data_IF_077680334737
#
_entry.id   IF_077680334737
#
_cell.length_a   1.000
_cell.length_b   1.000
_cell.length_c   1.000
_cell.angle_alpha   90.00
_cell.angle_beta   90.00
_cell.angle_gamma   90.00
#
_symmetry.space_group_name_H-M   'P 1'
#
loop_
_entity.id
_entity.type
_entity.pdbx_description
1 polymer ?
#
# COMPACT_ATOMS: atom_id res chain seq x y z
N UNK A 1 9.04 -25.31 9.12
CA UNK A 1 9.08 -24.14 7.46
C UNK A 1 8.55 -24.78 6.60
N UNK A 2 7.82 -24.17 6.07
CA UNK A 2 7.24 -24.85 4.76
C UNK A 2 8.80 -24.93 3.76
N UNK A 3 9.79 -25.00 3.44
CA UNK A 3 10.37 -25.40 2.54
C UNK A 3 11.72 -26.43 3.23
N UNK A 4 11.43 -26.60 4.59
CA UNK A 4 12.48 -27.43 4.80
C UNK A 4 12.28 -28.90 3.85
N UNK A 5 11.23 -29.58 4.16
CA UNK A 5 11.00 -30.98 3.36
C UNK A 5 11.71 -30.65 2.14
N UNK A 6 11.54 -29.87 1.39
CA UNK A 6 12.31 -29.88 0.16
C UNK A 6 13.72 -29.54 0.12
N UNK A 7 14.28 -28.88 0.94
CA UNK A 7 15.94 -28.73 1.50
C UNK A 7 16.35 -30.12 1.88
N UNK A 8 15.58 -30.44 2.47
CA UNK A 8 15.51 -32.06 3.05
C UNK A 8 15.64 -33.24 2.02
N UNK A 9 15.28 -33.05 0.85
CA UNK A 9 15.14 -34.32 -0.24
C UNK A 9 13.90 -34.69 0.16
N UNK A 10 12.97 -34.85 1.27
CA UNK A 10 11.60 -35.27 1.61
C UNK A 10 10.24 -34.70 0.42
N UNK A 11 10.72 -34.02 -0.16
CA UNK A 11 10.16 -33.99 -1.52
C UNK A 11 10.56 -33.54 -2.94
N UNK A 12 10.32 -33.38 -4.35
CA UNK A 12 10.63 -33.29 -5.31
C UNK A 12 10.40 -31.82 -5.57
N UNK A 13 9.60 -31.65 -5.23
CA UNK A 13 9.09 -29.99 -5.59
C UNK A 13 7.92 -29.49 -4.38
N UNK A 14 8.08 -28.20 -4.74
CA UNK A 14 7.08 -27.26 -3.76
C UNK A 14 6.70 -26.35 -4.56
N UNK A 15 5.27 -26.30 -4.95
CA UNK A 15 4.79 -24.92 -6.12
C UNK A 15 3.51 -24.42 -4.99
N UNK A 16 4.40 -22.90 -4.83
CA UNK A 16 3.71 -22.14 -4.30
C UNK A 16 3.08 -20.92 -5.17
N UNK A 17 1.81 -20.91 -4.93
CA UNK A 17 0.65 -20.16 -5.64
C UNK A 17 0.48 -18.69 -4.70
N UNK A 18 0.83 -17.49 -4.95
CA UNK A 18 0.79 -16.23 -4.53
C UNK A 18 -0.82 -15.70 -4.86
N UNK A 19 -1.17 -15.73 -3.91
CA UNK A 19 -2.54 -15.09 -3.59
C UNK A 19 -2.42 -13.30 -3.36
N UNK A 20 -3.26 -12.37 -3.93
CA UNK A 20 -3.64 -11.22 -3.74
C UNK A 20 -4.74 -11.15 -3.04
N UNK A 21 -5.12 -10.37 -2.29
CA UNK A 21 -6.66 -10.18 -1.70
C UNK A 21 -6.66 -8.60 -1.52
N UNK A 22 -7.63 -7.62 -2.34
CA UNK A 22 -7.60 -6.43 -2.00
C UNK A 22 -9.19 -6.43 -1.51
N UNK A 23 -9.02 -5.65 -0.83
CA UNK A 23 -10.46 -5.29 0.07
C UNK A 23 -10.84 -3.60 -0.19
N UNK A 24 -12.08 -3.44 -0.48
CA UNK A 24 -12.38 -2.05 -0.37
C UNK A 24 -12.36 -1.27 0.82
N UNK A 25 -12.74 -2.25 1.71
CA UNK A 25 -12.63 -1.58 3.19
C UNK A 25 -12.23 -2.54 4.22
N UNK A 26 -11.40 -1.98 4.99
CA UNK A 26 -10.43 -2.60 5.93
C UNK A 26 -11.64 -2.88 7.47
N UNK A 27 -12.01 -4.20 7.81
CA UNK A 27 -12.83 -4.29 9.21
C UNK A 27 -11.60 -3.36 10.30
N UNK A 28 -10.77 -2.83 9.93
CA UNK A 28 -9.62 -2.26 11.46
C UNK A 28 -8.86 -1.18 11.13
N UNK A 29 -9.65 -0.60 10.43
CA UNK A 29 -8.88 0.57 8.97
C UNK A 29 -8.85 1.67 10.64
N UNK A 30 -9.57 1.77 11.32
CA UNK A 30 -9.38 3.26 12.57
C UNK A 30 -8.21 2.29 13.81
N UNK A 31 -8.60 1.25 14.00
CA UNK A 31 -7.83 0.55 14.67
C UNK A 31 -5.83 0.86 14.54
N UNK A 32 -5.67 0.60 13.14
CA UNK A 32 -4.02 0.10 12.71
C UNK A 32 -4.03 2.00 12.51
N UNK A 33 -4.93 2.80 11.95
CA UNK A 33 -4.53 4.59 12.49
C UNK A 33 -4.12 4.72 13.87
N UNK A 34 -4.84 4.39 14.97
CA UNK A 34 -4.70 4.89 16.01
C UNK A 34 -3.35 4.03 16.73
N UNK A 35 -2.93 2.92 16.11
CA UNK A 35 -2.15 2.20 16.79
C UNK A 35 -0.36 2.90 16.47
N UNK A 36 -0.75 3.39 15.05
CA UNK A 36 0.40 3.84 14.34
C UNK A 36 0.77 5.64 15.21
N UNK A 37 -0.46 5.65 15.82
CA UNK A 37 -0.43 7.16 16.96
C UNK A 37 0.02 6.68 17.88
N UNK A 38 0.62 5.32 18.07
CA UNK A 38 1.38 5.11 19.62
C UNK A 38 0.33 4.54 20.67
N UNK A 39 -1.04 4.77 20.29
CA UNK A 39 -2.52 4.36 21.35
C UNK A 39 -2.10 2.55 21.27
N UNK A 40 -2.40 2.13 22.25
CA UNK A 40 -2.01 0.79 22.72
C UNK A 40 -3.33 0.08 21.84
N UNK A 41 -3.16 -0.97 21.24
CA UNK A 41 -4.24 -1.68 20.81
C UNK A 41 -4.87 -2.09 22.30
N UNK A 42 -6.73 -1.97 22.35
CA UNK A 42 -7.53 -2.13 23.23
C UNK A 42 -7.29 -3.99 23.45
N UNK A 43 -7.52 -4.22 24.48
CA UNK A 43 -6.90 -5.74 25.04
C UNK A 43 -8.65 -6.71 23.92
N UNK A 44 -8.41 -7.36 23.52
CA UNK A 44 -9.07 -8.40 22.96
C UNK A 44 -9.93 -8.67 23.70
N UNK A 45 -11.35 -8.70 24.27
CA UNK A 45 -12.63 -9.12 25.49
C UNK A 45 -13.31 -9.94 24.41
N UNK A 46 -13.81 -10.58 25.28
CA UNK A 46 -14.89 -11.61 24.56
C UNK A 46 -16.37 -10.39 24.55
N UNK A 47 -16.32 -9.86 25.19
CA UNK A 47 -17.23 -8.54 24.90
C UNK A 47 -17.42 -7.63 23.67
N UNK A 48 -15.94 -7.38 23.51
CA UNK A 48 -15.40 -7.22 21.88
C UNK A 48 -15.59 -7.87 20.93
N UNK A 49 -15.80 -8.94 20.43
CA UNK A 49 -16.02 -10.48 19.86
C UNK A 49 -17.76 -10.11 19.77
N UNK A 50 -18.57 -10.13 20.59
CA UNK A 50 -19.77 -10.05 20.70
C UNK A 50 -20.07 -8.38 19.95
N UNK A 51 -19.52 -7.55 20.08
CA UNK A 51 -19.64 -6.26 19.41
C UNK A 51 -19.00 -6.47 18.13
N UNK A 52 -18.46 -6.84 17.53
CA UNK A 52 -17.55 -7.09 16.36
C UNK A 52 -18.61 -7.54 15.65
N UNK A 53 -19.19 -8.98 16.18
CA UNK A 53 -20.18 -9.21 15.10
C UNK A 53 -21.55 -8.05 14.90
N UNK A 54 -21.59 -7.17 15.25
CA UNK A 54 -22.48 -5.90 14.44
C UNK A 54 -21.88 -5.06 13.79
N UNK A 55 -20.77 -5.44 13.93
CA UNK A 55 -19.56 -4.63 12.07
C UNK A 55 -19.55 -5.88 11.32
N UNK A 56 -19.34 -7.03 11.24
CA UNK A 56 -19.92 -7.83 10.24
C UNK A 56 -21.30 -7.25 9.17
N UNK A 57 -22.63 -6.41 9.96
CA UNK A 57 -23.41 -6.31 9.15
C UNK A 57 -23.32 -4.76 8.35
N UNK A 58 -21.71 -4.07 8.71
CA UNK A 58 -21.32 -3.23 7.81
C UNK A 58 -20.91 -3.30 6.46
N UNK A 59 -21.74 -2.42 5.56
CA UNK A 59 -21.05 -2.71 3.97
C UNK A 59 -19.50 -2.07 3.83
N UNK A 60 -18.70 -3.23 3.49
CA UNK A 60 -17.26 -2.94 3.37
C UNK A 60 -16.97 -3.21 1.87
N UNK A 61 -17.89 -3.47 0.88
CA UNK A 61 -17.73 -3.03 0.07
C UNK A 61 -17.10 -4.07 -0.97
N UNK A 62 -16.40 -4.29 -2.03
CA UNK A 62 -15.95 -5.33 -3.02
C UNK A 62 -14.90 -5.66 -2.56
N UNK A 63 -14.50 -7.09 -3.04
CA UNK A 63 -13.19 -8.01 -2.49
C UNK A 63 -12.99 -8.38 -3.84
N UNK A 64 -11.93 -8.13 -4.41
CA UNK A 64 -10.61 -8.79 -4.83
C UNK A 64 -10.13 -10.16 -4.67
N UNK A 65 -9.75 -11.14 -5.46
CA UNK A 65 -8.82 -12.00 -5.44
C UNK A 65 -7.77 -12.18 -7.12
N UNK A 66 -6.76 -12.07 -6.55
CA UNK A 66 -5.63 -12.94 -7.74
C UNK A 66 -5.23 -14.06 -7.28
N UNK A 67 -4.81 -14.84 -8.66
CA UNK A 67 -4.26 -15.98 -8.11
C UNK A 67 -2.92 -15.43 -9.48
N UNK A 68 -1.41 -15.29 -8.92
CA UNK A 68 -0.59 -15.43 -9.70
C UNK A 68 -0.03 -16.21 -9.71
N UNK A 69 0.87 -16.44 -11.05
CA UNK A 69 1.89 -17.88 -11.59
C UNK A 69 2.22 -18.62 -10.82
N UNK A 70 1.65 -19.75 -10.66
CA UNK A 70 2.57 -20.75 -9.53
C UNK A 70 4.03 -20.86 -9.73
N UNK A 71 4.68 -20.75 -8.87
CA UNK A 71 6.60 -21.03 -8.63
C UNK A 71 6.46 -22.67 -8.29
N UNK A 72 6.99 -22.96 -9.27
CA UNK A 72 8.03 -24.31 -8.76
C UNK A 72 9.29 -23.91 -8.03
N UNK A 73 9.64 -24.45 -6.91
CA UNK A 73 10.77 -23.78 -6.34
C UNK A 73 11.73 -24.66 -6.80
N UNK A 74 11.69 -25.86 -7.26
CA UNK A 74 12.96 -26.53 -7.75
C UNK A 74 13.55 -26.05 -9.21
N UNK A 75 12.36 -24.92 -9.96
CA UNK A 75 12.91 -24.09 -11.20
C UNK A 75 13.11 -23.10 -11.18
N UNK A 76 12.51 -22.27 -9.66
CA UNK A 76 12.93 -21.12 -9.17
C UNK A 76 14.77 -20.98 -8.66
N UNK A 77 14.69 -22.39 -7.79
CA UNK A 77 16.30 -22.29 -7.37
C UNK A 77 17.21 -22.53 -8.46
N UNK A 78 16.97 -22.83 -9.95
CA UNK A 78 17.59 -23.59 -10.50
C UNK A 78 18.67 -24.80 -10.20
N UNK A 79 17.67 -25.93 -9.36
CA UNK A 79 18.29 -27.22 -8.79
C UNK A 79 17.88 -27.94 -9.67
N UNK A 80 18.79 -29.08 -10.19
CA UNK A 80 18.90 -30.26 -10.95
C UNK A 80 18.89 -31.15 -9.69
N UNK A 81 18.29 -32.48 -10.15
CA UNK A 81 18.10 -33.49 -9.86
C UNK A 81 19.08 -34.19 -9.06
N UNK A 82 20.73 -34.23 -9.06
CA UNK A 82 21.75 -34.07 -8.69
C UNK A 82 22.19 -33.28 -7.33
N UNK A 83 21.56 -32.36 -7.49
CA UNK A 83 22.01 -31.22 -5.97
C UNK A 83 21.26 -31.44 -4.67
N UNK A 84 20.14 -32.12 -4.82
CA UNK A 84 19.59 -32.20 -3.89
C UNK A 84 20.08 -33.99 -2.82
N UNK A 85 20.46 -34.67 -3.46
CA UNK A 85 21.10 -35.89 -2.59
C UNK A 85 22.01 -35.75 -1.34
N UNK A 86 22.89 -34.92 -1.24
CA UNK A 86 23.36 -34.87 0.26
C UNK A 86 23.03 -34.63 1.49
N UNK A 87 21.47 -34.54 1.77
CA UNK A 87 21.14 -34.11 3.32
C UNK A 87 19.80 -35.20 3.47
N UNK A 88 19.48 -36.32 2.42
CA UNK A 88 18.72 -37.25 3.01
C UNK A 88 18.99 -38.33 3.73
N UNK A 89 20.30 -38.25 3.98
CA UNK A 89 21.28 -39.43 5.12
C UNK A 89 21.15 -38.80 5.94
N UNK A 90 21.11 -37.76 6.76
CA UNK A 90 21.09 -36.79 8.05
C UNK A 90 19.87 -37.29 8.82
N UNK A 91 20.08 -37.88 10.49
CA UNK A 91 18.64 -37.70 11.33
C UNK A 91 18.12 -35.98 11.36
N UNK A 92 17.12 -36.25 10.90
CA UNK A 92 16.04 -35.07 11.21
C UNK A 92 16.40 -33.62 12.19
N UNK A 93 17.36 -34.39 13.50
CA UNK A 93 17.60 -33.08 14.39
C UNK A 93 18.55 -32.41 13.83
N UNK A 94 19.34 -33.05 12.61
CA UNK A 94 20.61 -31.93 12.33
C UNK A 94 20.32 -31.53 11.18
N UNK A 95 19.30 -31.41 10.57
CA UNK A 95 18.86 -31.02 9.44
C UNK A 95 17.93 -29.48 9.52
N UNK A 96 19.14 -28.54 10.05
CA UNK A 96 18.80 -26.65 10.04
C UNK A 96 19.21 -26.56 9.13
N UNK A 97 18.38 -25.27 8.65
CA UNK A 97 18.95 -24.18 7.15
C UNK A 97 19.87 -23.74 7.38
N UNK A 98 20.75 -23.93 6.45
CA UNK A 98 22.09 -23.11 6.44
C UNK A 98 21.91 -22.29 5.91
N UNK A 99 23.14 -20.82 5.82
CA UNK A 99 23.05 -19.50 5.33
C UNK A 99 22.81 -19.28 4.25
N UNK A 100 23.09 -19.82 3.27
CA UNK A 100 22.17 -20.06 1.70
C UNK A 100 21.28 -20.26 0.97
N UNK A 101 20.74 -21.70 2.18
CA UNK A 101 18.92 -22.06 1.83
C UNK A 101 18.04 -20.72 2.78
N UNK A 102 18.47 -20.28 3.21
CA UNK A 102 18.00 -18.87 4.22
C UNK A 102 18.52 -17.97 2.94
N UNK A 103 19.22 -17.37 2.01
CA UNK A 103 19.11 -16.38 1.36
C UNK A 103 18.38 -16.95 0.32
N UNK A 104 18.16 -18.17 -0.36
CA UNK A 104 17.29 -18.73 -1.37
C UNK A 104 15.82 -18.54 -1.11
N UNK A 105 15.72 -18.87 0.13
CA UNK A 105 14.08 -18.18 0.44
C UNK A 105 13.99 -16.97 0.68
N UNK A 106 14.36 -16.43 1.41
CA UNK A 106 14.36 -14.70 0.97
C UNK A 106 14.24 -14.65 -0.45
N UNK A 107 14.92 -14.87 -1.29
CA UNK A 107 14.95 -14.39 -2.52
C UNK A 107 13.15 -14.70 -3.36
N UNK A 108 13.01 -15.94 -2.78
CA UNK A 108 11.55 -16.81 -3.25
C UNK A 108 10.92 -15.58 -2.49
N UNK A 109 10.50 -15.32 -1.65
CA UNK A 109 9.91 -14.52 -0.45
C UNK A 109 9.77 -12.85 -1.17
N UNK A 110 10.90 -12.55 -1.53
CA UNK A 110 10.81 -11.24 -2.44
C UNK A 110 9.69 -11.03 -3.70
N UNK A 111 9.98 -12.73 -4.25
CA UNK A 111 9.37 -13.21 -5.66
C UNK A 111 7.90 -13.18 -5.67
N UNK A 112 7.83 -13.63 -4.48
CA UNK A 112 6.17 -14.27 -3.84
C UNK A 112 5.44 -12.75 -3.50
N UNK A 113 6.46 -11.69 -2.84
CA UNK A 113 5.51 -10.42 -2.27
C UNK A 113 5.29 -9.85 -3.78
N UNK A 114 6.59 -9.81 -4.74
CA UNK A 114 6.26 -9.30 -6.33
C UNK A 114 5.36 -9.39 -6.32
N UNK A 115 4.73 -10.41 -6.83
CA UNK A 115 3.98 -11.53 -7.65
C UNK A 115 2.33 -10.66 -6.73
N UNK A 116 2.50 -11.06 -5.59
CA UNK A 116 1.03 -10.42 -4.81
C UNK A 116 0.89 -9.10 -4.77
N UNK A 117 1.98 -8.25 -4.98
CA UNK A 117 1.80 -6.79 -5.26
C UNK A 117 1.28 -6.40 -6.58
N UNK A 118 1.87 -7.15 -7.35
CA UNK A 118 1.23 -7.22 -8.85
C UNK A 118 0.15 -7.38 -9.06
N UNK A 119 -0.37 -8.13 -8.40
CA UNK A 119 -1.79 -8.55 -8.33
C UNK A 119 -3.04 -8.01 -7.58
N UNK A 120 -2.27 -6.76 -7.06
CA UNK A 120 -3.18 -5.82 -6.27
C UNK A 120 -4.30 -5.14 -7.34
N UNK A 121 -5.33 -4.92 -6.82
CA UNK A 121 -6.77 -4.18 -7.48
C UNK A 121 -6.70 -2.92 -7.19
N UNK A 122 -6.50 -1.78 -7.82
CA UNK A 122 -6.68 -0.56 -7.33
C UNK A 122 -8.28 -0.31 -7.63
N UNK A 123 -8.64 0.11 -6.25
CA UNK A 123 -10.04 0.78 -6.46
C UNK A 123 -10.60 2.03 -6.80
N UNK A 124 -11.66 2.36 -6.93
CA UNK A 124 -12.00 3.97 -7.11
C UNK A 124 -11.65 4.69 -5.61
N UNK A 125 -11.98 3.97 -4.32
CA UNK A 125 -11.61 4.88 -3.11
C UNK A 125 -9.74 4.50 -3.37
N UNK A 126 -8.87 3.77 -4.01
CA UNK A 126 -7.92 4.63 -3.77
C UNK A 126 -7.27 5.40 -4.95
N UNK A 127 -7.99 5.23 -5.62
CA UNK A 127 -7.50 6.52 -6.93
C UNK A 127 -7.91 7.78 -6.16
N UNK A 128 -9.28 8.16 -5.66
CA UNK A 128 -10.34 9.22 -4.72
C UNK A 128 -9.34 9.60 -3.67
N UNK A 129 -8.29 9.18 -3.19
CA UNK A 129 -7.74 8.82 -1.75
C UNK A 129 -6.63 9.65 -2.39
N UNK A 130 -5.71 9.17 -3.52
CA UNK A 130 -4.48 9.25 -3.94
C UNK A 130 -4.74 10.94 -4.67
N UNK A 131 -5.71 11.31 -5.40
CA UNK A 131 -6.32 12.37 -6.00
C UNK A 131 -6.25 13.31 -4.87
N UNK A 132 -7.31 13.10 -3.86
CA UNK A 132 -7.94 13.79 -2.76
C UNK A 132 -6.34 14.54 -2.31
N UNK A 133 -5.53 13.72 -1.56
CA UNK A 133 -4.23 14.18 -0.86
C UNK A 133 -3.39 15.16 -1.56
N UNK A 134 -3.62 14.62 -3.40
CA UNK A 134 -2.91 15.60 -3.91
C UNK A 134 -3.39 17.05 -3.49
N UNK A 135 -4.81 17.03 -3.92
CA UNK A 135 -5.58 18.64 -3.98
C UNK A 135 -5.80 19.33 -2.42
N UNK A 136 -5.19 18.49 -1.47
CA UNK A 136 -5.24 18.69 -0.07
C UNK A 136 -4.02 18.88 -0.25
N UNK A 137 -2.83 18.98 -0.31
CA UNK A 137 -1.83 19.64 -0.34
C UNK A 137 -1.35 20.61 -1.00
N UNK A 138 -2.08 20.74 -2.54
CA UNK A 138 -2.54 22.30 -2.77
C UNK A 138 -3.57 23.12 -2.53
N UNK A 139 -4.17 23.32 -1.17
CA UNK A 139 -5.13 23.46 -0.14
C UNK A 139 -6.09 23.85 -1.42
N UNK A 140 -6.73 22.63 -2.11
CA UNK A 140 -7.65 22.94 -3.11
C UNK A 140 -9.26 22.03 -2.66
N UNK A 141 -10.28 22.63 -2.40
CA UNK A 141 -11.23 21.73 -2.66
C UNK A 141 -11.69 21.26 -3.77
N UNK A 142 -12.14 19.81 -3.41
CA UNK A 142 -12.92 18.90 -4.44
C UNK A 142 -14.04 18.51 -4.53
N UNK A 143 -14.82 18.89 -5.58
CA UNK A 143 -16.09 18.51 -5.77
C UNK A 143 -16.11 17.02 -6.87
N UNK A 144 -17.62 16.58 -6.94
CA UNK A 144 -17.56 15.19 -7.40
C UNK A 144 -17.19 15.14 -8.90
N UNK A 145 -17.14 16.37 -9.57
CA UNK A 145 -17.18 16.63 -10.90
C UNK A 145 -15.21 16.73 -11.17
N UNK A 146 -14.44 17.60 -10.48
CA UNK A 146 -13.17 17.21 -10.42
C UNK A 146 -12.61 16.25 -9.81
N UNK A 147 -13.42 15.11 -8.95
CA UNK A 147 -12.79 13.91 -8.36
C UNK A 147 -13.11 12.97 -9.54
N UNK A 148 -14.23 13.00 -10.31
CA UNK A 148 -14.50 11.98 -11.07
C UNK A 148 -13.71 12.60 -12.60
N UNK A 149 -13.31 13.64 -12.97
CA UNK A 149 -11.87 13.93 -14.09
C UNK A 149 -10.84 13.57 -13.65
N UNK A 150 -10.37 13.59 -12.20
CA UNK A 150 -9.34 13.01 -11.98
C UNK A 150 -8.70 11.41 -11.22
N UNK A 151 -10.31 10.81 -11.30
CA UNK A 151 -10.11 9.41 -10.93
C UNK A 151 -9.73 9.11 -12.43
N UNK A 152 -10.42 9.43 -13.37
CA UNK A 152 -10.79 9.11 -14.68
C UNK A 152 -8.56 9.33 -15.33
N UNK A 153 -8.21 10.11 -15.39
CA UNK A 153 -6.72 10.57 -15.81
C UNK A 153 -6.31 9.50 -14.84
N UNK A 154 -5.92 9.58 -13.61
CA UNK A 154 -5.51 8.25 -12.70
C UNK A 154 -5.38 7.06 -12.78
N UNK A 155 -6.80 6.80 -13.04
CA UNK A 155 -7.28 5.52 -14.40
C UNK A 155 -6.31 4.84 -15.14
N UNK A 156 -6.26 5.83 -16.22
CA UNK A 156 -5.35 5.79 -17.16
C UNK A 156 -4.30 5.44 -17.09
N UNK A 157 -3.50 6.62 -16.20
CA UNK A 157 -2.00 6.37 -15.90
C UNK A 157 -1.84 4.76 -14.90
N UNK A 158 -2.31 4.01 -14.31
CA UNK A 158 -2.32 3.42 -13.46
C UNK A 158 -2.45 1.95 -14.77
N UNK A 159 -3.69 2.20 -15.42
CA UNK A 159 -3.51 1.20 -16.77
C UNK A 159 -2.21 0.55 -17.32
N UNK A 160 -1.77 2.49 -17.71
CA UNK A 160 -0.59 1.92 -18.84
C UNK A 160 0.08 1.90 -17.95
N UNK A 161 0.56 1.75 -16.40
CA UNK A 161 1.70 1.20 -16.00
C UNK A 161 1.89 -0.10 -15.41
N UNK A 162 0.27 -0.93 -16.28
CA UNK A 162 0.25 -2.18 -15.96
C UNK A 162 -0.64 -2.69 -14.86
N UNK A 163 -1.06 -1.89 -13.84
CA UNK A 163 -2.28 -1.82 -13.06
C UNK A 163 -3.57 -2.33 -13.15
N UNK A 164 -3.94 -3.23 -12.94
CA UNK A 164 -5.68 -3.57 -12.35
C UNK A 164 -6.62 -2.47 -11.34
N UNK A 165 -7.29 -2.08 -12.27
CA UNK A 165 -7.77 -0.69 -11.92
C UNK A 165 -9.57 -1.49 -12.22
N UNK A 166 -10.24 -1.47 -10.71
CA UNK A 166 -11.48 -1.67 -10.80
C UNK A 166 -12.56 -0.23 -10.33
N UNK A 167 -12.47 0.57 -11.21
CA UNK A 167 -13.50 1.74 -11.54
C UNK A 167 -14.43 1.43 -13.18
N UNK A 168 -15.25 1.86 -12.95
CA UNK A 168 -16.37 1.64 -14.49
C UNK A 168 -16.16 2.88 -14.79
N UNK A 169 -16.09 3.96 -15.79
CA UNK A 169 -16.04 5.31 -16.09
C UNK A 169 -17.20 5.55 -16.74
N UNK A 170 -17.96 4.50 -17.09
CA UNK A 170 -19.37 4.65 -17.38
C UNK A 170 -20.14 5.09 -16.61
N UNK A 171 -20.18 4.60 -15.04
CA UNK A 171 -20.77 5.15 -14.39
C UNK A 171 -20.20 5.84 -12.65
N UNK A 172 -19.10 6.57 -13.54
CA UNK A 172 -17.79 6.63 -12.08
C UNK A 172 -18.46 7.87 -11.44
N UNK A 173 -19.15 8.76 -11.49
CA UNK A 173 -20.03 9.68 -10.43
C UNK A 173 -20.80 8.79 -9.08
N UNK A 174 -21.40 7.64 -9.98
CA UNK A 174 -21.97 6.69 -9.14
C UNK A 174 -21.07 5.93 -7.96
N UNK A 175 -20.11 5.41 -8.58
CA UNK A 175 -19.31 4.70 -7.92
C UNK A 175 -18.27 5.36 -7.00
N UNK A 176 -18.21 6.77 -7.20
CA UNK A 176 -17.66 7.89 -6.40
C UNK A 176 -18.72 7.80 -5.00
N UNK A 177 -20.14 8.12 -5.56
CA UNK A 177 -20.51 8.14 -4.30
C UNK A 177 -20.66 6.73 -3.87
N UNK A 178 -21.09 6.01 -3.99
CA UNK A 178 -21.14 4.70 -3.29
C UNK A 178 -19.70 4.26 -2.33
N UNK A 179 -18.31 4.81 -3.23
CA UNK A 179 -17.35 4.53 -2.20
C UNK A 179 -16.85 5.14 -1.19
N UNK A 180 -17.41 6.26 -1.27
CA UNK A 180 -17.62 7.34 -0.25
C UNK A 180 -18.53 7.12 0.76
N UNK A 181 -19.92 6.39 0.83
CA UNK A 181 -20.74 6.26 1.98
C UNK A 181 -20.03 4.96 2.35
N UNK A 182 -19.39 3.84 1.57
CA UNK A 182 -18.58 2.23 2.38
C UNK A 182 -17.49 3.19 3.18
N UNK A 183 -16.89 4.50 2.73
CA UNK A 183 -15.55 5.38 3.79
C UNK A 183 -16.25 6.41 4.46
N UNK A 184 -17.26 6.40 4.84
CA UNK A 184 -17.99 7.52 6.02
C UNK A 184 -17.59 7.99 6.82
N UNK A 185 -16.87 7.05 7.65
CA UNK A 185 -16.24 7.42 8.58
C UNK A 185 -14.83 8.00 8.30
N UNK A 186 -14.27 7.99 7.04
CA UNK A 186 -13.11 8.63 6.97
C UNK A 186 -13.35 10.19 6.18
N UNK A 187 -14.44 10.11 5.02
CA UNK A 187 -14.93 11.30 4.18
C UNK A 187 -15.83 11.02 3.89
N UNK A 188 -16.55 12.24 3.90
CA UNK A 188 -18.18 12.62 3.21
C UNK A 188 -18.41 13.70 2.34
N UNK A 189 -19.66 14.00 1.52
CA UNK A 189 -19.80 14.96 0.80
C UNK A 189 -20.09 15.83 1.47
N UNK A 190 -19.96 17.04 1.98
CA UNK A 190 -20.74 18.26 2.64
C UNK A 190 -20.77 19.47 1.55
N UNK A 191 -22.29 20.16 1.62
CA UNK A 191 -22.29 20.86 0.31
C UNK A 191 -21.53 20.86 -0.65
N UNK A 192 -21.57 19.84 -0.98
CA UNK A 192 -21.34 19.60 -2.73
C UNK A 192 -19.76 19.40 -2.35
N UNK A 193 -18.98 19.27 -1.39
CA UNK A 193 -17.24 19.31 -1.04
C UNK A 193 -17.33 18.19 -0.76
N UNK A 194 -15.96 17.13 -0.62
CA UNK A 194 -15.42 16.34 -0.29
C UNK A 194 -14.57 16.81 1.22
N UNK A 195 -14.81 16.27 1.98
CA UNK A 195 -14.66 16.96 3.42
C UNK A 195 -14.12 15.51 4.24
N UNK A 196 -13.14 15.74 5.38
CA UNK A 196 -13.00 14.37 6.43
C UNK A 196 -14.54 14.47 7.36
N UNK A 197 -14.33 13.28 7.40
CA UNK A 197 -15.35 12.82 8.29
C UNK A 197 -14.98 13.60 10.16
N UNK A 198 -15.41 14.50 10.37
CA UNK A 198 -14.87 14.87 12.18
C UNK A 198 -15.24 14.32 13.02
N UNK A 199 -14.31 13.31 13.39
CA UNK A 199 -14.27 12.64 14.47
C UNK A 199 -14.34 13.40 16.08
N UNK A 200 -15.24 13.11 16.94
CA UNK A 200 -15.18 14.44 18.33
C UNK A 200 -14.00 14.08 18.82
N UNK A 201 -13.26 15.12 19.04
CA UNK A 201 -12.32 14.91 19.63
C UNK A 201 -12.27 14.79 21.55
N UNK A 202 -13.61 14.63 21.87
CA UNK A 202 -13.95 14.08 23.35
C UNK A 202 -14.33 12.73 22.90
N UNK A 203 -14.77 12.10 22.24
CA UNK A 203 -14.81 10.39 21.64
C UNK A 203 -13.35 9.81 21.45
N UNK A 204 -12.53 10.62 20.82
CA UNK A 204 -10.75 10.38 20.94
C UNK A 204 -10.09 10.25 22.25
N UNK A 205 -10.43 11.18 23.14
CA UNK A 205 -9.86 11.53 24.57
C UNK A 205 -10.60 10.61 25.48
N UNK A 206 -11.45 9.66 25.12
CA UNK A 206 -12.20 8.77 26.31
C UNK A 206 -11.74 7.82 25.74
N UNK A 207 -11.41 7.15 24.97
CA UNK A 207 -11.09 5.81 24.09
C UNK A 207 -9.63 5.84 24.72
N UNK A 208 -8.67 7.20 24.91
CA UNK A 208 -7.54 6.69 25.35
C UNK A 208 -6.70 6.83 26.75
N UNK A 209 -6.69 5.79 26.52
CA UNK A 209 -5.76 5.56 28.15
C UNK A 209 -4.36 6.08 28.45
N UNK A 210 -4.33 7.40 28.46
CA UNK A 210 -3.13 8.28 29.03
C UNK A 210 -1.88 7.29 29.49
N UNK A 211 -2.43 6.33 30.35
CA UNK A 211 -1.19 5.64 30.82
C UNK A 211 -0.66 4.61 30.19
N UNK A 212 -1.17 4.16 29.17
CA UNK A 212 -0.51 3.26 28.34
C UNK A 212 -0.09 3.40 27.12
N UNK A 213 -0.24 4.60 26.52
CA UNK A 213 0.40 4.93 25.55
C UNK A 213 2.04 4.64 25.26
N UNK A 214 2.02 4.00 24.11
CA UNK A 214 4.02 4.07 23.81
C UNK A 214 4.31 5.46 23.21
N UNK A 215 3.24 6.22 22.83
CA UNK A 215 4.35 7.47 22.34
C UNK A 215 3.70 8.95 23.12
N UNK A 216 3.88 9.95 22.46
CA UNK A 216 3.52 11.04 23.45
C UNK A 216 1.74 11.53 23.11
N UNK A 217 1.21 11.74 23.89
CA UNK A 217 -0.50 12.22 23.77
C UNK A 217 -0.18 13.55 23.01
N UNK A 218 -0.79 13.45 21.69
CA UNK A 218 -1.34 14.14 20.42
C UNK A 218 -2.15 15.13 21.40
N UNK A 219 -2.45 16.17 21.23
CA UNK A 219 -3.28 17.42 21.20
C UNK A 219 -4.56 16.71 20.94
N UNK A 220 -5.79 16.93 20.86
CA UNK A 220 -6.85 16.40 20.20
C UNK A 220 -7.48 17.26 18.46
N UNK A 221 -6.47 18.98 18.69
CA UNK A 221 -6.48 19.31 17.16
C UNK A 221 -5.74 18.71 16.58
N UNK A 222 -4.99 18.01 16.33
CA UNK A 222 -3.58 17.27 16.10
C UNK A 222 -4.17 15.84 15.51
N UNK A 223 -4.64 15.24 16.46
CA UNK A 223 -5.51 13.99 16.60
C UNK A 223 -6.30 14.15 15.05
N UNK A 224 -7.17 14.95 15.22
CA UNK A 224 -8.23 15.60 14.33
C UNK A 224 -7.90 15.69 12.92
N UNK A 225 -6.21 15.78 12.38
CA UNK A 225 -5.93 16.07 11.14
C UNK A 225 -5.36 14.63 10.99
N UNK A 226 -4.49 14.35 12.11
CA UNK A 226 -3.31 12.91 11.15
C UNK A 226 -4.28 12.29 11.39
N UNK A 227 -5.23 11.43 12.06
CA UNK A 227 -6.55 10.20 11.90
C UNK A 227 -6.69 10.54 10.03
N UNK A 228 -7.35 11.45 10.16
CA UNK A 228 -8.15 11.35 8.46
C UNK A 228 -6.99 11.25 7.22
N UNK A 229 -5.86 11.91 7.71
CA UNK A 229 -4.38 11.99 7.00
C UNK A 229 -3.79 10.60 6.74
N UNK A 230 -3.78 9.61 8.00
CA UNK A 230 -3.75 8.53 8.08
C UNK A 230 -4.18 7.17 7.69
N UNK A 231 -5.40 7.52 7.88
CA UNK A 231 -6.83 7.06 7.10
C UNK A 231 -6.26 6.76 5.28
N UNK A 232 -6.27 8.04 4.98
CA UNK A 232 -6.10 8.21 3.32
C UNK A 232 -4.86 7.41 3.14
N UNK A 233 -3.45 7.44 3.83
CA UNK A 233 -2.99 6.98 3.19
C UNK A 233 -2.39 5.40 3.69
N UNK A 234 -2.86 4.88 3.82
CA UNK A 234 -3.61 3.60 4.12
C UNK A 234 -3.97 3.21 2.91
N UNK A 235 -4.93 3.92 2.27
CA UNK A 235 -5.68 3.83 0.91
C UNK A 235 -4.88 4.33 -0.33
N UNK A 236 -3.75 4.59 -0.11
CA UNK A 236 -2.64 5.30 -0.99
C UNK A 236 -1.44 4.46 -1.03
N UNK A 237 -1.12 3.85 0.19
CA UNK A 237 -0.29 2.04 -0.36
C UNK A 237 -0.39 1.71 -1.18
N UNK A 238 -1.38 0.95 -1.58
CA UNK A 238 -1.27 0.04 -2.75
C UNK A 238 -0.99 0.68 -3.76
N UNK A 239 -1.12 2.07 -3.97
CA UNK A 239 -0.73 2.61 -5.39
C UNK A 239 0.61 3.24 -5.37
N UNK A 240 1.16 3.26 -4.18
CA UNK A 240 2.52 3.45 -4.18
C UNK A 240 3.85 2.42 -4.83
N UNK A 241 3.42 1.41 -5.06
CA UNK A 241 4.08 0.13 -5.77
C UNK A 241 4.25 0.44 -7.49
N UNK A 242 3.18 1.17 -7.57
CA UNK A 242 3.15 1.28 -9.72
C UNK A 242 3.64 2.74 -10.08
N UNK A 243 3.50 3.55 -8.42
CA UNK A 243 4.17 5.03 -8.70
C UNK A 243 6.06 5.28 -8.40
N UNK A 244 6.23 4.59 -7.00
CA UNK A 244 7.49 4.80 -6.94
C UNK A 244 9.34 4.48 -7.90
N UNK A 245 8.41 3.20 -9.03
CA UNK A 245 9.62 3.39 -9.78
C UNK A 245 9.55 4.36 -11.43
N UNK A 246 8.50 4.85 -11.49
CA UNK A 246 8.69 6.09 -12.66
C UNK A 246 9.19 7.18 -11.86
N UNK A 247 8.40 6.90 -10.34
CA UNK A 247 8.85 8.51 -9.43
C UNK A 247 10.13 8.78 -9.73
N UNK A 248 11.01 7.63 -9.24
CA UNK A 248 12.37 7.48 -8.87
C UNK A 248 13.29 7.95 -10.71
N UNK A 249 12.51 7.02 -11.52
CA UNK A 249 13.21 7.56 -12.94
C UNK A 249 13.02 9.51 -13.16
N UNK A 250 11.53 9.74 -13.02
CA UNK A 250 11.57 10.97 -13.49
C UNK A 250 12.27 12.37 -12.33
N UNK A 251 12.77 11.56 -11.10
CA UNK A 251 13.22 12.94 -10.09
C UNK A 251 14.90 12.61 -11.01
N UNK A 252 15.62 11.09 -10.86
CA UNK A 252 16.57 11.26 -12.03
C UNK A 252 16.96 12.25 -12.82
N UNK A 253 15.93 12.08 -13.75
CA UNK A 253 16.30 12.73 -15.33
C UNK A 253 16.01 14.06 -15.23
N UNK A 254 14.60 15.01 -13.84
CA UNK A 254 14.83 16.02 -13.76
C UNK A 254 16.18 16.54 -13.28
N UNK A 255 16.52 16.14 -12.01
CA UNK A 255 18.00 16.31 -11.29
C UNK A 255 19.13 16.38 -12.72
N UNK A 256 19.40 15.59 -13.57
CA UNK A 256 20.14 15.49 -14.89
C UNK A 256 20.27 16.68 -15.77
N UNK A 257 18.72 16.83 -16.03
CA UNK A 257 18.20 18.49 -16.77
C UNK A 257 18.57 19.46 -16.04
N UNK A 258 18.58 19.71 -14.62
CA UNK A 258 19.24 21.22 -13.89
C UNK A 258 20.78 21.13 -13.73
N UNK A 259 21.48 19.68 -14.00
CA UNK A 259 23.19 20.06 -14.15
C UNK A 259 23.24 20.06 -15.35
N UNK A 260 22.57 19.79 -16.25
CA UNK A 260 23.17 20.29 -17.70
C UNK A 260 23.01 21.43 -18.08
N UNK A 261 21.68 22.42 -17.55
CA UNK A 261 21.37 24.18 -17.59
C UNK A 261 22.75 24.70 -16.85
N UNK A 262 22.93 24.42 -15.56
CA UNK A 262 23.70 24.94 -14.75
C UNK A 262 24.54 24.83 -15.58
N UNK A 263 25.59 24.01 -16.40
CA UNK A 263 26.84 23.74 -17.20
C UNK A 263 26.81 24.35 -18.25
N UNK A 264 25.69 24.36 -18.89
CA UNK A 264 25.14 25.46 -19.83
C UNK A 264 25.45 26.88 -19.57
N UNK A 265 24.70 26.91 -18.56
CA UNK A 265 24.91 28.83 -17.89
C UNK A 265 26.31 29.21 -17.74
N UNK A 266 27.09 28.47 -17.16
CA UNK A 266 28.18 28.63 -16.54
C UNK A 266 29.06 29.03 -17.92
N UNK A 267 29.05 27.67 -18.83
CA UNK A 267 29.74 27.98 -20.31
C UNK A 267 29.38 29.50 -21.17
N UNK A 268 28.62 29.82 -20.96
CA UNK A 268 27.75 31.29 -21.74
C UNK A 268 28.31 32.30 -20.97
N UNK A 269 28.20 32.43 -19.49
CA UNK A 269 28.75 33.55 -18.83
C UNK A 269 30.09 33.46 -19.28
N UNK A 270 31.22 32.28 -18.93
CA UNK A 270 32.41 32.39 -19.42
C UNK A 270 32.87 32.41 -20.83
N UNK A 271 32.12 32.80 -21.97
CA UNK A 271 32.03 32.84 -23.15
C UNK A 271 31.92 34.75 -23.97
N UNK A 272 31.45 35.11 -22.51
CA UNK A 272 31.04 36.80 -22.49
C UNK A 272 31.89 37.36 -21.69
N UNK A 273 32.80 36.44 -21.25
CA UNK A 273 34.03 37.37 -20.36
C UNK A 273 35.31 37.55 -21.46
N UNK A 274 35.21 36.54 -22.83
CA UNK A 274 36.43 36.76 -23.47
C UNK A 274 35.78 37.26 -24.73
N UNK A 275 35.47 38.43 -25.01
CA UNK A 275 35.25 39.06 -26.14
C UNK A 275 36.54 40.80 -26.12
N UNK A 276 37.94 40.55 -26.59
CA UNK A 276 38.35 41.36 -26.30
C UNK A 276 38.22 42.65 -26.83
N UNK A 277 37.89 44.61 -26.48
CA UNK A 277 38.16 45.40 -27.15
C UNK A 277 39.20 45.29 -27.88
#
# INVERSE_FOLDING_TARGET
>A
MALLPYFTGEVSDVTIVPVSISYERLLEEQLFVYELLGVPKPKETTKGFFKALKIIDERFGKMYLDFGAPISVREFFGHTGADRMPRASMGAHLQKLNKCELDLIKKLGNEIIYQQQRGIVISTFNLLCLYYASRIYLEHWVNIDELANGIAELKKLFEELGAHVATDLNCLKVDIMETVEIHSNIVHFENGRLQFTQVAAAQLAQEIDSKRLKAHVLLPQAMAVAVPALALQLYINPCMFWLARPAYLIIAALQLREEQQTQRGVRSQNRLVLTPR
#
